data_IF_439829604177
#
_entry.id   IF_439829604177
#
_cell.length_a   1.000
_cell.length_b   1.000
_cell.length_c   1.000
_cell.angle_alpha   90.00
_cell.angle_beta   90.00
_cell.angle_gamma   90.00
#
_symmetry.space_group_name_H-M   'P 1'
#
loop_
_entity.id
_entity.type
_entity.pdbx_description
1 polymer ?
#
# COMPACT_ATOMS: atom_id res chain seq x y z
N UNK A 1 -12.35 18.82 -12.93
CA UNK A 1 -11.28 17.66 -13.05
C UNK A 1 -11.10 17.00 -12.53
N UNK A 2 -10.53 17.54 -11.03
CA UNK A 2 -10.33 16.49 -9.74
C UNK A 2 -11.67 16.42 -8.94
N UNK A 3 -11.98 15.13 -8.83
CA UNK A 3 -12.93 14.33 -7.53
C UNK A 3 -13.21 15.25 -6.54
N UNK A 4 -11.66 15.45 -5.60
CA UNK A 4 -11.53 16.11 -5.17
C UNK A 4 -10.79 17.32 -4.63
N UNK A 5 -10.76 18.36 -3.76
CA UNK A 5 -9.56 19.16 -4.29
C UNK A 5 -8.39 18.87 -3.28
N UNK A 6 -8.92 18.05 -2.26
CA UNK A 6 -7.40 17.82 -1.85
C UNK A 6 -6.43 16.52 -2.41
N UNK A 7 -7.12 16.04 -3.00
CA UNK A 7 -6.24 15.48 -4.28
C UNK A 7 -5.01 16.20 -5.03
N UNK A 8 -4.57 17.78 -5.01
CA UNK A 8 -3.57 18.70 -5.44
C UNK A 8 -2.76 17.97 -5.07
N UNK A 9 -2.80 17.29 -3.33
CA UNK A 9 -1.39 17.07 -2.39
C UNK A 9 -1.32 15.66 -3.49
N UNK A 10 -1.72 14.91 -3.85
CA UNK A 10 -1.48 13.55 -4.44
C UNK A 10 -0.67 13.92 -5.86
N UNK A 11 -1.51 15.14 -6.40
CA UNK A 11 -0.45 15.44 -7.65
C UNK A 11 0.98 15.83 -7.46
N UNK A 12 0.87 16.48 -6.30
CA UNK A 12 2.28 17.66 -5.87
C UNK A 12 3.34 16.84 -5.58
N UNK A 13 2.62 15.74 -5.02
CA UNK A 13 3.99 14.42 -3.90
C UNK A 13 4.19 13.06 -5.36
N UNK A 14 2.95 13.05 -5.95
CA UNK A 14 3.81 12.37 -7.29
C UNK A 14 4.46 13.34 -8.18
N UNK A 15 4.50 14.53 -8.25
CA UNK A 15 5.42 15.45 -9.12
C UNK A 15 6.84 15.35 -8.33
N UNK A 16 6.46 15.79 -6.95
CA UNK A 16 7.91 15.77 -6.49
C UNK A 16 9.01 14.21 -6.81
N UNK A 17 8.24 13.49 -6.46
CA UNK A 17 8.97 12.11 -6.72
C UNK A 17 9.84 12.21 -7.96
N UNK A 18 9.25 12.82 -9.33
CA UNK A 18 9.93 12.59 -10.49
C UNK A 18 11.12 13.71 -10.33
N UNK A 19 10.55 14.90 -9.82
CA UNK A 19 11.81 16.22 -9.85
C UNK A 19 12.65 15.66 -8.87
N UNK A 20 12.71 14.71 -8.02
CA UNK A 20 14.13 14.19 -7.23
C UNK A 20 14.69 13.17 -7.80
N UNK A 21 13.46 12.51 -8.64
CA UNK A 21 14.70 11.61 -9.31
C UNK A 21 15.34 12.24 -10.84
N UNK A 22 14.54 13.08 -11.37
CA UNK A 22 15.52 14.17 -12.92
C UNK A 22 16.50 14.74 -12.25
N UNK A 23 16.43 15.40 -11.16
CA UNK A 23 17.15 16.12 -10.46
C UNK A 23 18.92 15.02 -10.32
N UNK A 24 18.51 14.27 -9.08
CA UNK A 24 19.64 13.11 -8.87
C UNK A 24 20.16 12.30 -10.09
N UNK A 25 19.15 12.51 -11.36
CA UNK A 25 19.43 11.48 -12.37
C UNK A 25 20.79 12.53 -13.19
N UNK A 26 20.34 13.68 -13.12
CA UNK A 26 21.03 15.23 -13.82
C UNK A 26 22.33 15.09 -13.36
N UNK A 27 22.02 15.57 -12.21
CA UNK A 27 23.29 16.25 -10.90
C UNK A 27 24.22 15.36 -10.38
N UNK A 28 24.10 14.18 -10.15
CA UNK A 28 24.62 12.86 -9.87
C UNK A 28 25.33 13.55 -8.37
N UNK A 29 24.57 13.90 -7.31
CA UNK A 29 25.58 14.65 -6.24
C UNK A 29 26.06 13.57 -5.61
N UNK A 30 27.69 13.43 -5.41
CA UNK A 30 28.89 13.00 -5.05
C UNK A 30 28.98 13.04 -3.32
N UNK A 31 28.57 14.32 -3.20
CA UNK A 31 28.77 14.50 -1.50
C UNK A 31 27.75 14.23 -1.09
N UNK A 32 28.18 13.28 0.00
CA UNK A 32 27.14 12.23 0.77
C UNK A 32 26.16 12.58 1.47
N UNK A 33 26.61 14.13 2.14
CA UNK A 33 26.20 14.78 2.85
C UNK A 33 24.37 15.54 2.28
N UNK A 34 24.76 15.66 1.33
CA UNK A 34 24.10 15.92 0.05
C UNK A 34 23.29 14.71 -0.70
N UNK A 35 23.75 13.94 -1.03
CA UNK A 35 23.35 12.58 -1.58
C UNK A 35 22.43 11.57 -0.84
N UNK A 36 22.41 11.44 0.39
CA UNK A 36 21.91 10.54 1.69
C UNK A 36 20.67 11.56 2.03
N UNK A 37 20.33 12.56 1.86
CA UNK A 37 19.25 12.83 2.42
C UNK A 37 18.44 13.16 1.42
N UNK A 38 18.88 13.32 -0.10
CA UNK A 38 17.97 13.68 -1.47
C UNK A 38 17.89 12.13 -1.69
N UNK A 39 18.38 11.06 -1.67
CA UNK A 39 18.04 9.76 -1.80
C UNK A 39 16.82 9.22 -0.69
N UNK A 40 17.04 9.32 0.10
CA UNK A 40 16.13 9.32 1.69
C UNK A 40 14.67 9.96 1.15
N UNK A 41 14.49 11.20 0.65
CA UNK A 41 13.61 12.03 0.30
C UNK A 41 12.99 11.47 -0.95
N UNK A 42 13.68 11.16 -1.96
CA UNK A 42 13.00 9.77 -3.03
C UNK A 42 12.57 9.13 -2.69
N UNK A 43 12.74 7.93 -2.02
CA UNK A 43 12.22 6.88 -1.20
C UNK A 43 11.14 7.14 -0.07
N UNK A 44 11.32 8.45 0.44
CA UNK A 44 10.13 8.73 0.88
C UNK A 44 8.61 9.33 -0.15
N UNK A 45 9.12 10.26 -0.81
CA UNK A 45 8.01 10.26 -2.15
C UNK A 45 8.05 8.92 -2.82
N UNK A 46 8.42 8.10 -3.10
CA UNK A 46 8.07 7.13 -4.00
C UNK A 46 7.28 5.93 -2.86
N UNK A 47 7.58 6.36 -1.52
CA UNK A 47 6.45 5.43 -0.69
C UNK A 47 5.53 6.07 -0.46
N UNK A 48 5.28 7.22 -0.35
CA UNK A 48 4.16 8.33 -0.65
C UNK A 48 3.32 8.20 -2.05
N UNK A 49 3.86 7.90 -3.35
CA UNK A 49 3.65 7.55 -3.85
C UNK A 49 2.49 6.01 -3.92
N UNK A 50 3.30 4.93 -3.17
CA UNK A 50 2.67 3.77 -3.34
C UNK A 50 1.22 4.20 -2.34
N UNK A 51 1.17 5.10 -1.39
CA UNK A 51 -0.02 5.54 -0.38
C UNK A 51 -0.68 6.19 -1.72
N UNK A 52 -0.67 6.82 -2.45
CA UNK A 52 -1.45 7.58 -3.22
C UNK A 52 -1.95 6.54 -4.10
N UNK A 53 -1.19 5.37 -4.76
CA UNK A 53 -1.66 4.45 -5.54
C UNK A 53 -2.70 3.79 -4.42
N UNK A 54 -2.79 3.43 -3.85
CA UNK A 54 -3.61 2.55 -2.74
C UNK A 54 -4.71 3.63 -2.60
N UNK A 55 -4.78 4.96 -2.35
CA UNK A 55 -6.00 6.06 -2.30
C UNK A 55 -6.76 5.85 -3.95
N UNK A 56 -6.11 5.57 -5.18
CA UNK A 56 -6.66 5.72 -6.34
C UNK A 56 -7.48 4.28 -6.57
N UNK A 57 -6.63 3.18 -5.79
CA UNK A 57 -7.77 2.09 -5.79
C UNK A 57 -8.78 2.09 -5.50
N UNK A 58 -9.11 2.62 -4.47
CA UNK A 58 -10.30 2.72 -3.58
C UNK A 58 -10.96 3.88 -3.81
N UNK A 59 -10.26 5.16 -4.52
CA UNK A 59 -11.48 6.27 -4.61
C UNK A 59 -10.65 7.00 -5.81
N UNK A 60 -10.85 7.40 -7.36
CA UNK A 60 -11.03 7.63 -8.34
C UNK A 60 -10.55 9.54 -8.02
N UNK A 61 -9.38 9.91 -8.48
CA UNK A 61 -9.10 11.10 -8.10
C UNK A 61 -9.20 11.68 -9.34
N UNK A 62 -9.56 11.44 -10.43
CA UNK A 62 -10.45 12.43 -11.49
C UNK A 62 -11.65 12.16 -11.55
N UNK A 63 -12.62 13.05 -11.82
CA UNK A 63 -14.31 12.83 -12.31
C UNK A 63 -14.10 12.10 -13.94
N UNK A 64 -13.21 12.04 -14.66
CA UNK A 64 -13.07 11.95 -16.09
C UNK A 64 -12.65 10.27 -15.95
N UNK A 65 -12.81 9.11 -16.73
CA UNK A 65 -12.21 7.96 -16.57
C UNK A 65 -10.88 7.99 -17.32
N UNK A 66 -10.76 8.49 -18.38
CA UNK A 66 -9.25 8.72 -19.46
C UNK A 66 -8.11 8.80 -18.03
N UNK A 67 -8.84 10.25 -17.67
CA UNK A 67 -7.58 10.76 -16.89
C UNK A 67 -7.00 9.78 -15.21
N UNK A 68 -8.36 9.22 -14.86
CA UNK A 68 -7.39 8.08 -13.94
C UNK A 68 -6.61 6.75 -14.81
N UNK A 69 -7.03 6.46 -15.77
CA UNK A 69 -6.37 5.14 -16.23
C UNK A 69 -4.78 6.11 -16.67
N UNK A 70 -4.65 7.21 -17.14
CA UNK A 70 -3.42 8.08 -17.21
C UNK A 70 -2.61 7.75 -16.04
N UNK A 71 -3.41 8.36 -15.07
CA UNK A 71 -2.58 8.94 -13.70
C UNK A 71 -2.19 7.43 -13.32
N UNK A 72 -3.14 6.31 -13.24
CA UNK A 72 -2.50 4.84 -13.31
C UNK A 72 -0.67 4.34 -13.70
N UNK A 73 -0.81 5.13 -14.86
CA UNK A 73 0.30 4.65 -15.71
C UNK A 73 1.51 5.73 -15.13
N UNK A 74 1.35 6.67 -14.65
CA UNK A 74 2.25 7.55 -13.33
C UNK A 74 2.19 7.08 -12.50
N UNK A 75 1.35 6.78 -11.69
CA UNK A 75 1.63 6.07 -10.34
C UNK A 75 2.47 4.48 -10.46
N UNK A 76 1.95 3.92 -11.10
CA UNK A 76 3.04 3.15 -11.39
C UNK A 76 4.51 2.77 -11.98
N UNK A 77 4.49 4.27 -12.46
CA UNK A 77 6.44 4.89 -12.19
C UNK A 77 6.42 5.44 -11.07
N UNK A 78 5.88 5.80 -9.80
CA UNK A 78 6.37 5.80 -8.80
C UNK A 78 6.98 4.98 -7.38
N UNK A 79 5.85 3.62 -7.49
CA UNK A 79 6.58 2.73 -6.57
C UNK A 79 7.05 1.85 -7.02
N UNK A 80 6.79 1.61 -8.55
CA UNK A 80 7.47 0.51 -8.86
C UNK A 80 6.39 -0.92 -9.51
N UNK A 81 5.61 -1.10 -9.91
CA UNK A 81 4.28 -2.49 -9.56
C UNK A 81 3.25 -1.16 -10.46
N UNK A 82 2.53 -2.12 -11.53
CA UNK A 82 1.23 -2.14 -11.92
C UNK A 82 0.08 -1.18 -11.26
N UNK A 83 -0.33 -0.31 -11.13
CA UNK A 83 -1.47 -0.14 -9.91
C UNK A 83 -2.54 -0.99 -10.19
N UNK A 84 -2.90 -1.48 -11.26
CA UNK A 84 -3.65 -2.65 -11.66
C UNK A 84 -3.47 -4.12 -11.10
N UNK A 85 -2.10 -4.19 -10.68
CA UNK A 85 -1.65 -5.49 -9.74
C UNK A 85 -1.91 -5.45 -8.22
N UNK A 86 -2.02 -3.91 -7.81
CA UNK A 86 -2.53 -3.89 -6.45
C UNK A 86 -3.91 -4.32 -6.26
N UNK A 87 -4.87 -3.95 -7.15
CA UNK A 87 -6.04 -4.64 -6.76
C UNK A 87 -6.42 -5.99 -6.14
N UNK A 88 -5.78 -6.96 -6.65
CA UNK A 88 -6.23 -8.46 -6.33
C UNK A 88 -6.11 -8.51 -5.34
N UNK A 89 -4.39 -8.27 -4.14
CA UNK A 89 -4.13 -9.07 -3.81
C UNK A 89 -4.47 -7.69 -2.60
N UNK A 90 -5.04 -6.83 -2.92
CA UNK A 90 -5.09 -5.55 -1.53
C UNK A 90 -6.90 -5.70 -1.37
N UNK A 91 -7.89 -5.64 -2.51
CA UNK A 91 -9.03 -5.32 -2.42
C UNK A 91 -9.81 -6.85 -2.29
N UNK A 92 -9.16 -7.76 -3.28
CA UNK A 92 -9.73 -8.79 -3.10
C UNK A 92 -9.72 -9.62 -1.78
N UNK A 93 -8.56 -10.04 -1.91
CA UNK A 93 -7.96 -10.72 -0.87
C UNK A 93 -8.04 -10.25 0.47
N UNK A 94 -6.98 -9.01 1.19
CA UNK A 94 -7.20 -8.19 1.96
C UNK A 94 -8.22 -7.75 2.62
N UNK A 95 -9.04 -6.84 1.87
CA UNK A 95 -9.79 -5.79 2.32
C UNK A 95 -11.06 -6.78 2.65
N UNK A 96 -11.28 -7.94 1.54
CA UNK A 96 -12.88 -8.81 1.79
C UNK A 96 -12.52 -9.60 2.70
N UNK A 97 -11.13 -10.16 3.28
CA UNK A 97 -11.15 -11.15 3.97
C UNK A 97 -9.78 -11.16 5.24
N UNK A 98 -9.88 -10.09 5.51
CA UNK A 98 -9.25 -9.35 6.58
C UNK A 98 -8.60 -10.37 7.69
N UNK A 99 -6.90 -10.45 7.65
CA UNK A 99 -6.49 -11.38 8.80
C UNK A 99 -6.88 -13.12 8.11
N UNK A 100 -8.35 -13.23 7.65
CA UNK A 100 -8.39 -14.63 7.34
C UNK A 100 -7.36 -15.72 6.41
N UNK A 101 -7.66 -16.95 6.13
CA UNK A 101 -6.66 -17.80 5.16
C UNK A 101 -6.73 -17.44 3.98
N UNK A 102 -7.69 -16.52 3.49
CA UNK A 102 -8.02 -15.92 2.14
C UNK A 102 -7.39 -14.59 1.96
N UNK A 103 -7.07 -14.15 3.57
CA UNK A 103 -6.00 -13.05 3.21
C UNK A 103 -4.55 -13.49 2.67
N UNK A 104 -3.97 -13.24 1.51
CA UNK A 104 -2.84 -13.57 1.00
C UNK A 104 -1.99 -12.43 1.90
N UNK A 105 -2.23 -11.21 2.46
CA UNK A 105 -1.28 -10.71 3.85
C UNK A 105 -1.75 -10.44 5.18
N UNK A 106 -2.03 -11.92 5.25
CA UNK A 106 -2.41 -12.63 6.78
C UNK A 106 -1.26 -12.38 7.90
N UNK A 107 -0.97 -11.69 8.46
CA UNK A 107 0.45 -11.40 9.93
C UNK A 107 0.37 -12.46 10.78
N UNK A 108 -0.62 -13.66 10.42
CA UNK A 108 0.07 -15.19 11.00
C UNK A 108 1.27 -15.33 10.35
N UNK A 109 1.72 -15.55 8.78
CA UNK A 109 2.72 -15.83 7.95
C UNK A 109 3.66 -15.98 8.60
N UNK A 110 4.35 -14.80 9.50
CA UNK A 110 5.73 -14.73 10.02
C UNK A 110 5.69 -15.06 11.25
N UNK A 111 6.41 -16.02 11.92
CA UNK A 111 6.22 -16.56 13.27
C UNK A 111 7.79 -16.55 13.56
N UNK A 112 8.46 -15.31 13.34
CA UNK A 112 9.98 -15.24 14.23
C UNK A 112 9.48 -14.88 15.57
N UNK A 113 10.56 -15.25 16.45
CA UNK A 113 10.83 -15.13 17.80
C UNK A 113 10.87 -13.44 18.47
N UNK A 114 11.54 -12.43 17.55
CA UNK A 114 12.02 -11.51 17.40
C UNK A 114 11.43 -10.42 16.64
N UNK A 115 10.51 -9.54 17.43
CA UNK A 115 9.61 -8.91 16.50
C UNK A 115 9.84 -8.21 15.63
N UNK A 116 11.01 -7.57 15.87
CA UNK A 116 11.76 -7.03 14.61
C UNK A 116 11.89 -7.89 13.41
N UNK A 117 12.15 -8.86 13.40
CA UNK A 117 12.20 -9.66 11.96
C UNK A 117 11.06 -10.25 11.61
N UNK A 118 9.86 -9.83 12.39
CA UNK A 118 8.20 -10.13 11.87
C UNK A 118 8.41 -8.63 11.01
N UNK A 119 8.69 -7.88 11.18
CA UNK A 119 8.22 -6.51 10.77
C UNK A 119 9.35 -6.43 9.46
N UNK A 120 10.52 -6.94 9.87
CA UNK A 120 11.87 -6.79 8.18
C UNK A 120 10.91 -7.77 6.87
N UNK A 121 10.84 -8.72 7.26
CA UNK A 121 10.91 -10.09 6.71
C UNK A 121 9.42 -10.04 5.92
N UNK A 122 8.68 -9.29 6.58
CA UNK A 122 6.98 -9.58 6.31
C UNK A 122 6.95 -9.36 4.97
N UNK A 123 7.22 -8.44 4.41
CA UNK A 123 6.88 -8.42 2.79
C UNK A 123 7.99 -9.89 2.20
N UNK A 124 8.64 -10.25 2.42
CA UNK A 124 9.59 -11.59 1.88
C UNK A 124 8.63 -12.74 1.86
N UNK A 125 8.56 -12.51 3.04
CA UNK A 125 7.34 -13.70 3.43
C UNK A 125 5.80 -14.09 2.40
N UNK A 126 5.39 -12.90 2.32
CA UNK A 126 4.07 -13.08 1.37
C UNK A 126 4.33 -12.86 0.78
N UNK A 127 4.95 -11.95 -0.60
CA UNK A 127 5.39 -12.04 -1.76
C UNK A 127 5.23 -13.18 -2.51
N UNK A 128 6.04 -14.27 -1.43
CA UNK A 128 5.89 -15.66 -2.05
C UNK A 128 4.45 -16.34 -2.95
N UNK A 129 3.52 -15.69 -2.28
CA UNK A 129 1.92 -16.24 -2.14
C UNK A 129 1.41 -14.92 -3.18
N UNK A 130 1.89 -13.58 -2.68
CA UNK A 130 1.36 -12.55 -3.56
C UNK A 130 1.38 -12.82 -5.44
N UNK A 131 3.06 -13.26 -5.30
CA UNK A 131 3.00 -12.85 -6.74
C UNK A 131 2.63 -14.22 -7.85
N UNK A 132 2.48 -15.31 -7.37
CA UNK A 132 2.16 -16.41 -8.03
C UNK A 132 -0.03 -16.37 -7.79
N UNK A 133 -0.50 -15.73 -6.95
CA UNK A 133 -2.14 -15.38 -6.60
C UNK A 133 -1.96 -14.34 -7.64
N UNK A 134 -1.50 -12.98 -8.06
CA UNK A 134 -1.46 -11.94 -8.68
C UNK A 134 -1.30 -12.50 -10.30
N UNK A 135 -0.78 -13.73 -10.82
CA UNK A 135 -0.55 -14.26 -11.72
C UNK A 135 -1.53 -15.01 -12.06
N UNK A 136 -2.43 -15.84 -11.26
CA UNK A 136 -3.60 -16.66 -11.67
C UNK A 136 -4.83 -15.79 -11.71
N UNK A 137 -4.74 -14.50 -11.06
CA UNK A 137 -5.81 -13.28 -11.42
C UNK A 137 -5.61 -12.45 -12.77
N UNK A 138 -4.02 -12.51 -12.99
CA UNK A 138 -3.76 -11.58 -14.26
C UNK A 138 -4.62 -12.64 -15.42
N UNK A 139 -4.46 -13.70 -15.54
CA UNK A 139 -4.46 -15.12 -16.22
C UNK A 139 -5.84 -15.23 -16.72
N UNK A 140 -6.76 -14.97 -15.49
CA UNK A 140 -8.34 -15.41 -15.82
C UNK A 140 -8.85 -13.74 -16.24
N UNK A 141 -7.93 -12.72 -16.15
CA UNK A 141 -8.94 -11.43 -16.64
C UNK A 141 -8.48 -10.83 -18.15
N UNK A 142 -7.73 -11.79 -18.68
CA UNK A 142 -7.75 -11.96 -20.01
C UNK A 142 -9.13 -11.93 -20.83
N UNK A 143 -9.66 -13.00 -20.13
CA UNK A 143 -11.19 -13.44 -20.42
C UNK A 143 -12.45 -12.72 -20.11
N UNK A 144 -12.32 -12.32 -18.80
CA UNK A 144 -13.40 -11.71 -18.16
C UNK A 144 -13.00 -10.22 -17.75
N UNK A 145 -12.36 -9.94 -17.86
CA UNK A 145 -12.13 -7.98 -18.29
C UNK A 145 -11.13 -8.16 -18.57
N UNK A 146 -11.15 -7.85 -20.31
CA UNK A 146 -10.21 -7.28 -21.43
C UNK A 146 -10.34 -6.22 -20.81
N UNK A 147 -10.69 -5.29 -20.72
CA UNK A 147 -10.34 -3.51 -20.40
C UNK A 147 -9.31 -3.58 -19.38
N UNK A 148 -9.71 -3.69 -18.31
CA UNK A 148 -8.63 -4.26 -17.28
C UNK A 148 -6.93 -4.76 -17.38
N UNK A 149 -7.60 -5.85 -18.48
CA UNK A 149 -6.28 -6.71 -19.12
C UNK A 149 -5.69 -5.64 -19.52
N UNK A 150 -6.28 -5.21 -20.61
CA UNK A 150 -5.41 -3.92 -21.50
C UNK A 150 -5.04 -2.68 -20.85
N UNK A 151 -5.37 -2.37 -19.55
CA UNK A 151 -4.57 -1.56 -18.74
C UNK A 151 -3.41 -2.08 -17.91
N UNK A 152 -3.64 -2.60 -17.43
CA UNK A 152 -2.72 -3.66 -16.89
C UNK A 152 -1.38 -3.89 -17.84
N UNK A 153 -1.48 -4.51 -19.07
CA UNK A 153 -0.64 -4.40 -20.00
C UNK A 153 0.53 -3.13 -20.73
N UNK A 154 -0.51 -2.09 -20.60
CA UNK A 154 0.00 -0.86 -21.15
C UNK A 154 0.72 -0.41 -19.72
N UNK A 155 0.49 -0.29 -18.36
CA UNK A 155 1.33 -0.11 -17.06
C UNK A 155 2.48 -0.81 -16.94
N UNK A 156 1.98 -2.04 -17.53
CA UNK A 156 3.63 -3.20 -17.51
C UNK A 156 4.41 -2.85 -18.64
N UNK A 157 4.36 -2.53 -19.80
CA UNK A 157 5.15 -2.70 -21.04
C UNK A 157 5.01 -0.82 -20.57
N UNK A 158 4.71 0.02 -20.51
CA UNK A 158 5.45 1.82 -19.87
C UNK A 158 6.44 1.25 -18.87
N UNK A 159 5.78 0.18 -17.33
CA UNK A 159 7.30 0.11 -16.43
C UNK A 159 8.73 -0.26 -17.41
N UNK A 160 7.85 -1.76 -17.71
CA UNK A 160 9.46 -2.01 -18.41
C UNK A 160 10.27 -1.78 -18.97
N UNK A 161 9.78 -0.78 -20.17
CA UNK A 161 10.31 0.06 -20.79
C UNK A 161 10.88 1.34 -20.29
N UNK A 162 10.44 1.56 -19.36
CA UNK A 162 10.93 2.57 -18.51
C UNK A 162 12.35 2.17 -18.06
N UNK A 163 11.77 1.35 -17.13
CA UNK A 163 12.67 0.80 -16.37
C UNK A 163 14.12 -0.17 -17.20
N UNK A 164 14.13 -0.67 -18.62
CA UNK A 164 15.03 -0.87 -19.02
C UNK A 164 15.67 0.45 -19.31
N UNK A 165 14.98 1.43 -20.04
CA UNK A 165 15.64 2.51 -20.95
C UNK A 165 16.44 3.13 -19.50
N UNK A 166 15.88 3.76 -18.22
CA UNK A 166 17.14 3.73 -17.70
C UNK A 166 18.26 2.75 -16.99
N UNK A 167 18.07 2.03 -16.99
CA UNK A 167 19.06 1.05 -16.69
C UNK A 167 20.39 0.95 -17.95
N UNK A 168 19.76 0.72 -19.26
CA UNK A 168 20.26 0.65 -20.31
C UNK A 168 21.49 2.02 -20.26
N UNK A 169 20.42 3.49 -20.06
CA UNK A 169 21.02 4.95 -20.09
C UNK A 169 22.46 4.65 -18.84
N UNK A 170 22.08 4.16 -17.97
CA UNK A 170 23.36 3.79 -16.01
C UNK A 170 22.62 3.35 -14.99
N UNK A 171 23.13 2.00 -15.41
CA UNK A 171 23.00 1.00 -14.29
C UNK A 171 22.82 1.68 -13.00
N UNK A 172 23.94 2.37 -12.59
CA UNK A 172 24.03 2.91 -10.85
C UNK A 172 23.12 3.79 -10.81
N UNK A 173 22.90 4.78 -11.78
CA UNK A 173 21.73 5.96 -11.40
C UNK A 173 20.74 5.35 -11.18
N UNK A 174 20.55 4.18 -12.41
CA UNK A 174 19.09 3.26 -12.01
C UNK A 174 18.94 2.40 -10.75
N UNK A 175 20.07 2.04 -10.43
CA UNK A 175 19.88 1.44 -9.05
C UNK A 175 19.78 2.30 -7.95
N UNK A 176 20.25 3.14 -7.80
CA UNK A 176 20.56 4.44 -6.71
C UNK A 176 19.03 5.33 -6.91
N UNK A 177 18.68 5.74 -7.68
CA UNK A 177 17.53 6.56 -7.75
C UNK A 177 16.22 6.03 -7.87
N UNK A 178 16.36 4.66 -8.97
CA UNK A 178 14.82 4.03 -8.79
C UNK A 178 14.95 2.83 -8.79
N UNK A 179 15.62 1.84 -8.54
CA UNK A 179 15.47 0.54 -8.38
C UNK A 179 15.26 0.62 -6.46
N UNK A 180 16.17 1.33 -5.77
CA UNK A 180 16.21 1.13 -4.20
C UNK A 180 15.05 2.09 -4.07
N UNK A 181 14.62 3.08 -4.33
CA UNK A 181 12.94 3.91 -3.74
C UNK A 181 11.89 2.76 -4.13
N UNK A 182 11.81 2.58 -5.10
CA UNK A 182 11.26 1.60 -5.60
C UNK A 182 10.39 0.69 -4.58
N UNK A 183 11.53 -0.45 -4.38
CA UNK A 183 11.68 -1.31 -3.63
C UNK A 183 11.37 -1.00 -1.93
N UNK A 184 12.08 0.17 -1.47
CA UNK A 184 11.54 0.29 -0.19
C UNK A 184 10.12 1.20 -0.22
N UNK A 185 9.33 1.85 -1.47
CA UNK A 185 8.18 1.84 -1.70
C UNK A 185 7.02 0.88 -1.20
N UNK A 186 7.54 -0.44 -2.19
CA UNK A 186 6.73 -1.46 -2.25
C UNK A 186 6.92 -2.31 -0.48
N UNK A 187 8.23 -2.41 -0.03
CA UNK A 187 8.34 -3.41 1.17
C UNK A 187 7.12 -2.39 2.15
N UNK A 188 7.68 -0.87 2.09
CA UNK A 188 6.71 -0.15 3.02
C UNK A 188 4.88 -0.11 3.09
N UNK A 189 4.52 -0.34 1.70
CA UNK A 189 3.09 -0.55 1.59
C UNK A 189 2.37 -1.92 2.15
N UNK A 190 3.38 -2.92 1.97
CA UNK A 190 2.84 -4.42 2.00
C UNK A 190 3.35 -4.37 3.62
N UNK A 191 4.49 -3.66 4.05
CA UNK A 191 4.81 -3.94 5.83
C UNK A 191 4.04 -2.97 6.48
N UNK A 192 3.12 -2.46 6.12
CA UNK A 192 1.87 -1.62 6.21
C UNK A 192 0.94 -2.18 7.25
N UNK A 193 0.53 -3.41 6.30
CA UNK A 193 -0.55 -4.44 7.01
C UNK A 193 -0.03 -5.32 7.75
N UNK A 194 1.07 -5.50 8.55
CA UNK A 194 1.73 -5.77 9.93
C UNK A 194 1.59 -4.92 10.69
N UNK A 195 1.91 -3.70 10.67
CA UNK A 195 1.75 -2.90 11.04
C UNK A 195 0.34 -2.44 11.95
N UNK A 196 -0.45 -2.28 11.03
CA UNK A 196 -1.98 -2.13 11.01
C UNK A 196 -2.64 -3.35 11.45
N UNK A 197 -2.52 -4.67 11.20
CA UNK A 197 -3.42 -5.52 11.64
C UNK A 197 -2.55 -6.58 12.87
N UNK A 198 -1.49 -6.65 12.91
CA UNK A 198 -1.30 -7.38 14.05
C UNK A 198 -1.18 -7.19 15.36
N UNK A 199 -2.00 -8.00 16.35
CA UNK A 199 -2.62 -8.41 17.39
C UNK A 199 -3.93 -7.35 17.79
N UNK A 200 -4.37 -7.09 16.10
CA UNK A 200 -6.01 -6.53 16.39
C UNK A 200 -7.06 -7.95 17.30
N UNK A 201 -8.07 -7.77 16.53
CA UNK A 201 -8.94 -8.82 16.59
C UNK A 201 -9.84 -8.70 15.60
N UNK A 202 -9.69 -9.34 14.57
CA UNK A 202 -10.01 -10.05 12.85
C UNK A 202 -11.77 -9.89 13.08
N UNK A 203 -11.95 -10.23 13.72
CA UNK A 203 -13.37 -10.41 14.63
C UNK A 203 -14.55 -9.20 14.82
N UNK A 204 -13.98 -8.10 15.29
CA UNK A 204 -13.98 -6.94 15.86
C UNK A 204 -15.04 -5.92 14.92
N UNK A 205 -16.32 -5.61 14.47
CA UNK A 205 -16.04 -4.55 13.78
C UNK A 205 -15.55 -3.37 14.01
N UNK A 206 -14.72 -2.76 15.06
CA UNK A 206 -13.86 -1.89 15.37
C UNK A 206 -12.12 -2.33 15.58
N UNK A 207 -11.81 -3.37 16.49
CA UNK A 207 -11.36 -3.47 17.07
C UNK A 207 -10.04 -4.41 15.76
N UNK A 208 -10.31 -4.79 14.74
CA UNK A 208 -9.82 -5.05 13.52
C UNK A 208 -8.54 -5.03 12.85
N UNK A 209 -8.17 -3.93 13.25
CA UNK A 209 -6.96 -2.93 13.07
C UNK A 209 -6.77 -1.74 14.04
N UNK A 210 -5.54 -1.02 13.33
CA UNK A 210 -5.07 -0.36 14.16
C UNK A 210 -4.77 0.89 13.67
N UNK A 211 -4.92 2.39 14.14
CA UNK A 211 -4.98 3.57 13.67
C UNK A 211 -3.37 4.27 13.85
N UNK A 212 -2.81 5.02 13.56
CA UNK A 212 -1.71 6.31 13.61
C UNK A 212 -2.21 7.41 13.45
N UNK A 213 -3.13 7.67 14.57
CA UNK A 213 -3.99 9.63 14.70
C UNK A 213 -3.16 10.38 14.67
N UNK A 214 -1.61 10.44 14.54
CA UNK A 214 -0.61 11.91 14.65
C UNK A 214 -1.29 12.38 13.68
N UNK A 215 -1.21 13.73 13.67
CA UNK A 215 -1.27 14.69 12.63
C UNK A 215 -0.07 14.89 11.61
N UNK A 216 0.91 14.52 11.95
CA UNK A 216 2.46 14.63 11.19
C UNK A 216 2.06 13.51 10.17
N UNK A 217 2.17 12.32 11.03
CA UNK A 217 2.02 11.11 9.57
C UNK A 217 0.67 11.11 9.00
N UNK A 218 -0.46 11.81 9.03
CA UNK A 218 -1.25 11.65 8.39
C UNK A 218 -1.20 12.88 7.68
N UNK A 219 -0.48 13.87 7.45
CA UNK A 219 -0.63 14.75 6.50
C UNK A 219 0.33 14.75 5.65
N UNK A 220 1.55 13.79 5.55
CA UNK A 220 1.92 12.93 4.82
C UNK A 220 1.71 12.25 3.94
N UNK A 221 0.69 10.90 5.09
CA UNK A 221 -0.03 9.74 4.74
C UNK A 221 -1.03 9.65 3.73
N UNK A 222 -1.40 11.65 3.41
CA UNK A 222 -2.66 11.32 2.84
C UNK A 222 -4.31 10.73 3.79
N UNK A 223 -3.75 11.16 5.45
CA UNK A 223 -4.93 10.54 6.34
C UNK A 223 -4.89 8.77 6.58
N UNK A 224 -4.33 8.23 5.58
CA UNK A 224 -3.87 6.78 6.05
C UNK A 224 -3.72 5.88 7.09
N UNK A 225 -3.47 7.13 8.29
CA UNK A 225 -3.25 6.45 9.29
C UNK A 225 -4.89 5.66 10.21
N UNK A 226 -5.85 6.56 9.55
CA UNK A 226 -7.28 6.15 10.13
C UNK A 226 -7.41 4.91 9.63
N UNK A 227 -7.37 3.93 9.69
CA UNK A 227 -7.36 2.56 9.06
C UNK A 227 -8.36 1.54 9.25
N UNK A 228 -8.91 1.80 10.51
CA UNK A 228 -10.26 0.91 11.20
C UNK A 228 -11.14 1.36 9.92
N UNK A 229 -11.32 2.73 9.60
CA UNK A 229 -12.75 3.54 8.93
C UNK A 229 -12.44 3.31 7.44
N UNK A 230 -10.94 3.48 7.15
CA UNK A 230 -10.31 2.79 5.87
C UNK A 230 -11.06 1.19 5.12
N UNK A 231 -10.86 0.84 6.15
CA UNK A 231 -11.76 -0.98 5.99
C UNK A 231 -13.03 -1.28 6.16
N UNK A 232 -13.47 -0.01 7.12
CA UNK A 232 -15.08 -0.42 7.05
C UNK A 232 -15.74 0.31 5.99
N UNK A 233 -15.55 1.42 5.62
CA UNK A 233 -15.50 2.62 4.18
C UNK A 233 -14.46 2.99 3.20
N UNK A 234 -13.54 1.52 2.60
CA UNK A 234 -12.62 1.41 1.66
C UNK A 234 -12.86 2.61 0.40
N UNK A 235 -14.12 3.12 -0.18
CA UNK A 235 -14.52 3.96 -0.93
C UNK A 235 -14.26 5.77 -0.53
N UNK A 236 -13.95 5.33 0.96
CA UNK A 236 -14.53 6.79 1.69
C UNK A 236 -13.09 7.78 0.96
N UNK A 237 -12.85 9.03 0.31
CA UNK A 237 -11.75 9.70 -0.06
C UNK A 237 -11.16 10.06 1.67
N UNK A 238 -9.95 9.88 1.16
CA UNK A 238 -8.99 9.88 2.37
C UNK A 238 -8.62 11.42 2.75
N UNK A 239 -9.21 12.74 2.25
CA UNK A 239 -9.55 13.77 3.47
C UNK A 239 -10.65 13.76 4.19
N UNK A 240 -11.32 12.72 3.89
CA UNK A 240 -12.96 12.77 5.21
C UNK A 240 -12.42 11.66 6.61
N UNK A 241 -11.37 10.80 6.26
CA UNK A 241 -11.53 9.90 7.05
C UNK A 241 -11.29 10.24 8.41
N UNK A 242 -10.07 11.51 8.84
CA UNK A 242 -10.33 11.94 10.45
C UNK A 242 -11.91 12.31 10.65
N UNK A 243 -12.87 12.51 10.02
CA UNK A 243 -13.84 13.22 10.23
C UNK A 243 -14.94 11.90 10.62
N UNK A 244 -14.55 11.11 9.57
CA UNK A 244 -15.38 9.86 9.55
C UNK A 244 -14.85 8.81 10.89
N UNK A 245 -13.90 8.97 11.33
CA UNK A 245 -13.11 8.16 12.14
C UNK A 245 -13.54 8.69 13.67
N UNK A 246 -13.63 9.98 13.77
CA UNK A 246 -14.12 10.58 14.88
C UNK A 246 -15.68 10.55 15.24
N UNK A 247 -16.11 9.99 14.05
CA UNK A 247 -17.82 9.75 14.57
C UNK A 247 -17.93 8.56 14.57
N UNK A 248 -17.49 7.21 13.78
CA UNK A 248 -18.04 6.45 13.69
C UNK A 248 -17.12 5.23 14.18
N UNK A 249 -15.69 5.51 14.88
CA UNK A 249 -14.62 4.37 14.84
C UNK A 249 -14.21 4.97 16.26
N UNK A 250 -13.97 5.65 16.61
CA UNK A 250 -13.14 6.56 18.35
C UNK A 250 -14.17 6.44 19.33
N UNK A 251 -15.71 6.66 19.57
CA UNK A 251 -16.00 6.30 20.30
C UNK A 251 -16.26 4.58 21.14
N UNK A 252 -15.70 3.74 19.88
CA UNK A 252 -15.95 2.03 20.09
C UNK A 252 -15.14 1.53 19.93
N UNK A 253 -13.32 1.98 19.29
CA UNK A 253 -12.30 1.49 19.36
C UNK A 253 -11.64 0.83 20.67
N UNK A 254 -10.93 -0.08 20.70
CA UNK A 254 -10.01 -0.19 22.12
C UNK A 254 -8.96 1.13 21.44
N UNK A 255 -8.91 2.01 22.87
CA UNK A 255 -7.83 3.21 22.99
C UNK A 255 -6.87 2.80 22.68
N UNK A 256 -5.81 1.53 23.55
CA UNK A 256 -4.93 0.93 22.27
C UNK A 256 -4.63 0.68 20.72
N UNK A 257 -5.69 0.60 20.10
CA UNK A 257 -5.59 0.87 18.41
C UNK A 257 -5.41 2.21 17.93
N UNK A 258 -5.86 3.56 18.44
CA UNK A 258 -5.67 4.58 18.37
C UNK A 258 -4.03 4.98 18.97
N UNK A 259 -2.74 4.73 18.01
CA UNK A 259 -1.89 5.19 18.09
C UNK A 259 -1.49 6.72 18.09
N UNK A 260 -0.85 6.99 18.99
CA UNK A 260 -0.72 8.90 18.64
C UNK A 260 0.52 8.89 17.87
N UNK A 261 1.49 7.99 17.72
CA UNK A 261 2.78 8.44 17.25
C UNK A 261 3.17 6.96 16.80
N UNK A 262 3.53 6.85 15.48
CA UNK A 262 3.86 5.70 14.69
C UNK A 262 5.38 5.39 15.08
N UNK A 263 6.35 6.65 15.50
CA UNK A 263 7.62 6.02 15.69
C UNK A 263 7.36 5.84 17.22
N UNK A 264 6.87 6.18 17.99
CA UNK A 264 6.57 5.49 19.16
C UNK A 264 6.50 3.91 19.38
N UNK A 265 5.12 3.96 18.45
CA UNK A 265 4.62 2.74 18.50
C UNK A 265 5.66 1.69 17.45
N UNK A 266 6.07 2.01 16.36
CA UNK A 266 7.38 1.48 16.20
C UNK A 266 8.95 0.87 17.04
N UNK A 267 8.90 2.20 17.79
CA UNK A 267 10.20 1.62 18.71
C UNK A 267 9.64 0.78 20.19
N UNK A 268 8.43 0.86 20.25
CA UNK A 268 7.85 -0.59 21.23
C UNK A 268 8.06 -2.13 20.87
N UNK A 269 7.59 -1.85 19.51
CA UNK A 269 7.08 -3.02 19.35
C UNK A 269 8.00 -4.14 18.40
N UNK A 270 9.29 -3.10 18.14
CA UNK A 270 10.71 -3.49 17.59
C UNK A 270 11.86 -3.58 18.34
N UNK A 271 12.28 -2.45 19.18
CA UNK A 271 13.41 -2.22 19.73
C UNK A 271 13.37 -2.49 21.03
N UNK A 272 12.44 -1.75 21.86
CA UNK A 272 12.15 -1.82 23.47
C UNK A 272 10.81 -1.68 23.62
N UNK A 273 9.99 -2.71 24.26
CA UNK A 273 10.34 -3.58 25.03
C UNK A 273 10.91 -5.47 23.85
N UNK A 274 10.50 -4.50 22.16
CA UNK A 274 10.86 -5.29 21.38
C UNK A 274 9.80 -6.39 21.26
N UNK A 275 8.44 -6.61 21.67
CA UNK A 275 7.75 -7.59 21.87
C UNK A 275 6.74 -7.69 20.76
N UNK A 276 6.09 -8.49 20.58
CA UNK A 276 4.65 -9.14 19.86
C UNK A 276 3.77 -9.22 20.80
N UNK A 277 2.69 -7.83 20.70
CA UNK A 277 1.87 -8.16 21.59
C UNK A 277 0.49 -7.50 20.89
N UNK A 278 -0.58 -8.07 21.20
CA UNK A 278 -1.74 -7.99 21.18
C UNK A 278 -2.29 -6.45 21.75
N UNK A 279 -3.12 -5.39 20.91
CA UNK A 279 -3.83 -4.30 21.42
C UNK A 279 -3.73 -3.90 22.87
N UNK A 280 -4.62 -5.36 23.65
CA UNK A 280 -5.06 -5.55 25.33
C UNK A 280 -3.70 -5.58 26.05
N UNK A 281 -2.75 -5.61 25.29
CA UNK A 281 -1.26 -6.20 25.95
C UNK A 281 -0.44 -7.70 26.16
N UNK A 282 -1.53 -8.51 25.60
CA UNK A 282 -1.15 -9.52 25.74
C UNK A 282 -0.48 -10.38 24.96
N UNK A 283 0.53 -11.59 24.69
CA UNK A 283 1.18 -11.87 23.49
C UNK A 283 0.52 -12.28 22.57
N UNK A 284 0.88 -12.32 21.37
CA UNK A 284 0.74 -12.66 20.04
C UNK A 284 0.34 -13.80 20.30
N UNK A 285 -0.57 -14.94 20.30
CA UNK A 285 -0.54 -16.27 20.18
C UNK A 285 -1.56 -16.87 19.09
N UNK A 286 0.14 -17.36 17.91
CA UNK A 286 -0.90 -17.39 16.39
C UNK A 286 -1.61 -19.29 16.60
N UNK A 287 -2.47 -18.93 15.45
CA UNK A 287 -3.12 -20.61 15.50
C UNK A 287 -2.02 -21.18 14.20
N UNK A 288 -2.28 -22.85 14.78
CA UNK A 288 -1.33 -23.43 13.98
C UNK A 288 -0.92 -22.78 12.09
N UNK A 289 0.13 -23.23 11.69
CA UNK A 289 0.20 -22.69 10.44
C UNK A 289 -0.84 -23.82 9.26
N UNK A 290 -1.04 -22.94 8.49
CA UNK A 290 -2.37 -23.53 7.64
C UNK A 290 -2.35 -22.87 6.09
N UNK A 291 -2.83 -23.93 5.17
CA UNK A 291 -2.11 -22.85 3.99
C UNK A 291 -2.93 -21.92 3.31
N UNK A 292 -2.66 -21.04 2.60
CA UNK A 292 -3.81 -20.07 1.97
C UNK A 292 -5.26 -20.62 1.27
N UNK A 293 -5.96 -20.09 1.49
CA UNK A 293 -7.54 -20.15 1.01
C UNK A 293 -7.49 -19.46 -0.45
N UNK A 294 -8.11 -20.21 -1.74
CA UNK A 294 -8.64 -19.60 -2.49
C UNK A 294 -9.15 -18.23 -2.57
N UNK A 295 -8.91 -17.05 -2.96
CA UNK A 295 -9.30 -16.13 -2.72
C UNK A 295 -10.03 -15.03 -4.27
N UNK A 296 -9.15 -16.07 -5.18
CA UNK A 296 -9.72 -14.93 -5.91
C UNK A 296 -11.71 -15.84 -6.74
N UNK A 297 -12.09 -14.81 -6.91
CA UNK A 297 -13.25 -14.97 -7.74
C UNK A 297 -13.62 -15.96 -8.32
N UNK A 298 -14.50 -17.01 -8.26
CA UNK A 298 -14.96 -17.88 -9.46
C UNK A 298 -15.63 -16.77 -10.77
N UNK A 299 -15.38 -17.26 -11.82
CA UNK A 299 -16.06 -17.05 -12.91
C UNK A 299 -18.04 -16.29 -12.66
N UNK A 300 -18.45 -16.76 -11.95
CA UNK A 300 -19.63 -16.11 -11.49
C UNK A 300 -20.09 -15.29 -10.55
N UNK A 301 -18.47 -14.84 -9.64
CA UNK A 301 -18.73 -14.29 -9.12
C UNK A 301 -17.72 -12.93 -9.05
N UNK A 302 -17.35 -12.49 -10.38
CA UNK A 302 -16.26 -11.96 -10.75
C UNK A 302 -17.34 -10.37 -11.21
N UNK A 303 -17.47 -9.83 -9.80
CA UNK A 303 -18.36 -7.96 -9.99
C UNK A 303 -18.09 -7.93 -11.29
N UNK A 304 -19.08 -7.26 -12.10
CA UNK A 304 -18.96 -6.59 -13.46
C UNK A 304 -18.64 -5.46 -13.31
N UNK A 305 -18.45 -5.03 -11.82
CA UNK A 305 -18.58 -3.90 -11.15
C UNK A 305 -17.45 -3.24 -10.25
N UNK A 306 -16.44 -4.42 -10.66
CA UNK A 306 -14.87 -3.98 -9.33
C UNK A 306 -14.49 -2.70 -10.26
N UNK A 307 -14.57 -1.66 -9.31
CA UNK A 307 -13.76 -0.86 -9.85
C UNK A 307 -12.08 -0.84 -9.42
N UNK A 308 -11.37 -1.59 -10.58
CA UNK A 308 -9.89 -2.06 -10.13
C UNK A 308 -9.11 -0.86 -10.77
N UNK A 309 -9.18 0.16 -9.83
CA UNK A 309 -8.76 1.31 -9.90
C UNK A 309 -9.61 2.28 -10.83
N UNK A 310 -10.33 3.29 -9.48
CA UNK A 310 -10.63 4.16 -10.20
C UNK A 310 -11.73 4.07 -11.41
N UNK A 311 -12.51 3.18 -11.67
CA UNK A 311 -14.10 2.95 -12.96
C UNK A 311 -14.71 3.32 -11.37
N UNK A 312 -15.26 4.42 -11.38
CA UNK A 312 -16.43 5.25 -11.18
C UNK A 312 -17.74 4.77 -11.75
N UNK A 313 -18.65 4.08 -11.14
CA UNK A 313 -20.12 4.28 -11.98
C UNK A 313 -20.52 5.01 -12.41
N UNK A 314 -21.07 4.81 -13.55
CA UNK A 314 -21.86 5.33 -14.71
C UNK A 314 -22.59 6.30 -13.81
#
# INVERSE_FOLDING_TARGET
MLRYRADIKTLLFVATYFALVAAQWIYAPRALWLAIPLLGATCAFSFLGAVATHNSVHCPVFRRRWMNRAFQVVLTLTYGHPVSAYVPGHNLSHHKYTQSRRDVMRTTKVRYRWNLLNGLLFMSRVVRDILPADMRYFRAMYRRNPPWFRQMLLESAVFLGAMAALLALDWQKFVLYVLIPHQYAAWGIVTMNYLQHDGCDEDSEHDHSRNFVGRLVNWWTYNNGFHSIHHIEPGLHWSLLPAAHARRVAPFIHPNLDQPSLLAYLFRSFVWPGKRLRYDGAPVVLPPEEPDEEWIPGPKETPADVSLGAIAPS
#
